data_IF_503662680624
#
_entry.id   IF_503662680624
#
_cell.length_a   1.000
_cell.length_b   1.000
_cell.length_c   1.000
_cell.angle_alpha   90.00
_cell.angle_beta   90.00
_cell.angle_gamma   90.00
#
_symmetry.space_group_name_H-M   'P 1'
#
loop_
_entity.id
_entity.type
_entity.pdbx_description
1 polymer ?
#
# COMPACT_ATOMS: atom_id res chain seq x y z
N UNK A 1 69.95 30.91 0.84
CA UNK A 1 68.97 30.55 2.09
C UNK A 1 67.79 30.72 0.42
N UNK A 2 67.63 29.69 0.07
CA UNK A 2 66.09 29.61 -0.79
C UNK A 2 64.60 29.45 0.55
N UNK A 3 64.13 30.36 -0.14
CA UNK A 3 62.88 30.00 0.73
C UNK A 3 61.72 29.24 -0.15
N UNK A 4 61.15 28.51 0.54
CA UNK A 4 60.07 27.62 0.35
C UNK A 4 58.89 28.09 0.24
N UNK A 5 58.33 27.86 -1.34
CA UNK A 5 56.67 28.38 -1.39
C UNK A 5 56.06 27.12 -0.70
N UNK A 6 54.89 26.68 0.13
CA UNK A 6 54.04 25.83 0.29
C UNK A 6 53.16 26.25 0.31
N UNK A 7 52.68 25.57 -0.99
CA UNK A 7 51.65 25.51 -2.05
C UNK A 7 50.35 24.68 -0.63
N UNK A 8 49.34 24.90 -0.23
CA UNK A 8 48.25 24.34 0.51
C UNK A 8 46.98 24.09 -0.28
N UNK A 9 47.49 22.37 -0.32
CA UNK A 9 46.59 21.83 -1.38
C UNK A 9 45.34 21.43 -0.06
N UNK A 10 44.05 22.14 -0.44
CA UNK A 10 42.82 22.10 0.19
C UNK A 10 42.15 20.51 -0.75
N UNK A 11 42.05 19.70 -0.01
CA UNK A 11 41.37 18.62 -1.00
C UNK A 11 40.02 18.41 -0.33
N UNK A 12 39.00 19.35 -1.01
CA UNK A 12 37.41 19.12 -0.62
C UNK A 12 37.09 17.55 -1.13
N UNK A 13 36.52 16.47 0.00
CA UNK A 13 35.93 15.58 -0.44
C UNK A 13 34.67 15.72 -0.50
N UNK A 14 34.40 15.74 -2.14
CA UNK A 14 33.08 15.66 -2.20
C UNK A 14 32.42 14.18 -2.20
N UNK A 15 32.00 13.59 -1.37
CA UNK A 15 31.51 12.07 -0.96
C UNK A 15 30.15 12.65 -1.56
N UNK A 16 29.92 11.82 -2.87
CA UNK A 16 28.82 11.68 -3.87
C UNK A 16 28.18 10.67 -2.82
N UNK A 17 26.82 10.96 -2.66
CA UNK A 17 25.96 10.33 -1.73
C UNK A 17 24.91 9.30 -3.36
N UNK A 18 25.52 8.49 -3.53
CA UNK A 18 24.79 7.62 -4.48
C UNK A 18 23.67 6.79 -3.90
N UNK A 19 22.46 7.73 -4.52
CA UNK A 19 21.07 7.28 -4.04
C UNK A 19 21.15 5.95 -4.98
N UNK A 20 20.75 5.12 -3.80
CA UNK A 20 20.29 3.64 -4.93
C UNK A 20 18.90 3.93 -4.85
N UNK A 21 18.82 4.52 -6.45
CA UNK A 21 17.44 3.87 -6.25
C UNK A 21 17.07 2.61 -7.04
N UNK A 22 16.39 1.91 -5.92
CA UNK A 22 16.02 0.61 -6.76
C UNK A 22 14.50 0.99 -7.53
N UNK A 23 15.54 0.11 -8.62
CA UNK A 23 14.43 0.45 -10.14
C UNK A 23 13.10 -0.27 -9.68
N UNK A 24 11.99 0.28 -9.29
CA UNK A 24 10.79 -0.64 -8.89
C UNK A 24 10.27 -1.47 -10.35
N UNK A 25 9.65 -2.37 -9.66
CA UNK A 25 9.57 -3.45 -11.08
C UNK A 25 7.96 -2.91 -11.58
N UNK A 26 7.96 -2.23 -12.82
CA UNK A 26 6.55 -2.05 -12.93
C UNK A 26 5.33 -3.12 -12.74
N UNK A 27 4.42 -2.72 -11.92
CA UNK A 27 3.51 -3.90 -11.54
C UNK A 27 3.05 -4.94 -12.75
N UNK A 28 3.08 -4.63 -13.92
CA UNK A 28 2.68 -5.45 -15.16
C UNK A 28 3.65 -6.30 -15.17
N UNK A 29 5.05 -6.34 -14.50
CA UNK A 29 5.38 -8.08 -14.50
C UNK A 29 6.04 -8.54 -13.26
N UNK A 30 5.37 -8.01 -12.24
CA UNK A 30 4.86 -8.63 -11.04
C UNK A 30 4.02 -10.37 -11.37
N UNK A 31 5.04 -11.30 -10.59
CA UNK A 31 4.20 -12.81 -11.33
C UNK A 31 3.92 -13.20 -9.40
N UNK A 32 2.73 -13.50 -9.29
CA UNK A 32 2.37 -14.14 -7.89
C UNK A 32 2.42 -15.22 -7.05
N UNK A 33 2.99 -15.77 -6.17
CA UNK A 33 3.16 -16.82 -6.35
C UNK A 33 2.40 -17.87 -6.25
N UNK A 34 1.37 -17.07 -5.67
CA UNK A 34 -0.60 -18.16 -5.36
C UNK A 34 -0.84 -18.23 -6.92
N UNK A 35 0.17 -18.27 -7.77
CA UNK A 35 -0.62 -18.18 -9.51
C UNK A 35 -1.87 -17.24 -9.60
N UNK A 36 -2.06 -16.40 -8.66
CA UNK A 36 -2.78 -15.49 -8.99
C UNK A 36 -2.76 -14.62 -10.55
N UNK A 37 -3.28 -14.57 -11.45
CA UNK A 37 -3.29 -13.07 -12.36
C UNK A 37 -3.93 -12.57 -12.63
N UNK A 38 -3.70 -11.14 -12.41
CA UNK A 38 -4.63 -10.40 -12.98
C UNK A 38 -4.07 -9.61 -14.65
N UNK A 39 -5.28 -8.80 -15.20
CA UNK A 39 -5.07 -8.49 -16.66
C UNK A 39 -4.31 -6.87 -16.22
N UNK A 40 -4.90 -6.30 -15.47
CA UNK A 40 -4.50 -4.72 -15.32
C UNK A 40 -3.97 -4.38 -13.78
N UNK A 41 -3.10 -3.37 -13.87
CA UNK A 41 -2.74 -3.28 -12.71
C UNK A 41 -2.06 -1.16 -12.47
N UNK A 42 -1.71 -0.79 -11.44
CA UNK A 42 -1.50 0.66 -11.16
C UNK A 42 -0.48 0.14 -10.42
N UNK A 43 0.89 1.06 -10.60
CA UNK A 43 1.75 1.64 -10.10
C UNK A 43 1.45 3.41 -8.90
N UNK A 44 1.79 2.81 -7.80
CA UNK A 44 1.11 4.05 -6.58
C UNK A 44 2.22 5.22 -6.67
N UNK A 45 1.76 6.44 -6.93
CA UNK A 45 3.12 7.48 -6.44
C UNK A 45 3.76 7.03 -4.91
N UNK A 46 3.05 6.23 -4.38
CA UNK A 46 3.80 6.20 -2.70
C UNK A 46 3.77 5.04 -1.92
N UNK A 47 4.49 5.24 -0.90
CA UNK A 47 4.38 3.91 0.17
C UNK A 47 5.04 2.50 -0.84
N UNK A 48 5.81 2.38 -2.03
CA UNK A 48 5.98 1.36 -3.11
C UNK A 48 4.66 0.19 -2.92
N UNK A 49 3.72 1.33 -3.01
CA UNK A 49 2.23 0.87 -3.62
C UNK A 49 2.32 0.34 -4.94
N UNK A 50 1.14 -0.89 -4.84
CA UNK A 50 0.46 -1.13 -6.54
C UNK A 50 -0.87 -1.97 -6.22
N UNK A 51 -1.62 -1.68 -7.41
CA UNK A 51 -3.08 -1.95 -7.04
C UNK A 51 -3.18 -3.38 -8.26
N UNK A 52 -3.34 -4.67 -8.11
CA UNK A 52 -3.90 -5.57 -9.59
C UNK A 52 -5.17 -5.67 -9.12
N UNK A 53 -5.48 -5.84 -10.84
CA UNK A 53 -7.19 -6.33 -10.70
C UNK A 53 -7.93 -7.25 -11.68
N UNK A 54 -9.10 -7.94 -11.58
CA UNK A 54 -9.45 -8.06 -13.04
C UNK A 54 -11.22 -8.02 -12.27
N UNK A 55 -11.52 -7.32 -13.72
CA UNK A 55 -13.01 -6.69 -13.21
C UNK A 55 -14.10 -7.48 -14.34
N UNK A 56 -14.88 -8.39 -13.21
CA UNK A 56 -15.92 -9.01 -14.25
C UNK A 56 -17.33 -8.17 -14.28
N UNK A 57 -17.70 -7.78 -15.48
CA UNK A 57 -18.59 -7.11 -15.63
C UNK A 57 -20.04 -7.87 -14.87
N UNK A 58 -19.96 -9.16 -15.39
CA UNK A 58 -20.94 -9.86 -15.20
C UNK A 58 -21.56 -9.80 -14.18
N UNK A 59 -20.61 -9.87 -13.32
CA UNK A 59 -21.44 -9.76 -11.72
C UNK A 59 -20.73 -8.59 -10.84
N UNK A 60 -20.34 -7.12 -11.34
CA UNK A 60 -20.04 -6.23 -10.83
C UNK A 60 -18.78 -6.66 -9.98
N UNK A 61 -17.99 -7.25 -9.88
CA UNK A 61 -17.46 -8.08 -8.98
C UNK A 61 -15.61 -7.64 -9.53
N UNK A 62 -15.02 -7.23 -8.60
CA UNK A 62 -13.26 -6.59 -8.75
C UNK A 62 -12.48 -8.17 -7.96
N UNK A 63 -12.06 -8.84 -8.37
CA UNK A 63 -10.63 -9.56 -7.70
C UNK A 63 -9.97 -8.58 -7.83
N UNK A 64 -9.21 -8.35 -6.78
CA UNK A 64 -7.94 -7.61 -6.42
C UNK A 64 -6.86 -8.30 -5.37
N UNK A 65 -5.38 -7.60 -6.21
CA UNK A 65 -4.41 -7.37 -4.90
C UNK A 65 -3.69 -6.33 -4.96
N UNK A 66 -3.76 -5.71 -3.07
CA UNK A 66 -2.78 -4.52 -3.16
C UNK A 66 -1.27 -5.15 -2.17
N UNK A 67 -0.69 -4.15 -3.06
CA UNK A 67 0.91 -4.77 -2.63
C UNK A 67 1.65 -3.87 -2.12
N UNK A 68 2.43 -3.78 -1.08
CA UNK A 68 2.58 -2.83 -0.93
C UNK A 68 4.42 -3.13 -0.06
N UNK A 69 5.81 -2.90 -0.11
CA UNK A 69 6.68 -2.64 0.74
C UNK A 69 6.73 -2.73 2.09
N UNK A 70 6.83 -3.63 3.08
CA UNK A 70 6.57 -3.48 4.16
C UNK A 70 7.59 -4.22 5.15
N UNK A 71 7.69 -3.79 6.40
CA UNK A 71 8.65 -4.61 7.72
C UNK A 71 7.65 -5.68 8.55
N UNK A 72 8.21 -6.58 8.61
CA UNK A 72 7.31 -7.73 9.60
C UNK A 72 6.64 -6.79 10.82
N UNK A 73 7.59 -5.81 11.36
CA UNK A 73 6.88 -5.14 12.49
C UNK A 73 5.32 -4.17 12.12
N UNK A 74 5.67 -3.69 10.59
CA UNK A 74 4.15 -3.07 9.86
C UNK A 74 3.25 -3.45 9.69
N UNK A 75 2.41 -2.83 9.19
CA UNK A 75 0.96 -2.86 8.52
C UNK A 75 0.78 -2.71 7.27
N UNK A 76 0.14 -2.61 6.24
CA UNK A 76 -0.41 -2.29 5.10
C UNK A 76 -1.72 -2.12 5.20
N UNK A 77 -2.72 -1.49 4.75
CA UNK A 77 -4.08 -0.97 4.26
C UNK A 77 -4.02 -0.12 2.83
N UNK A 78 -4.97 -0.87 1.94
CA UNK A 78 -6.40 -0.30 1.09
C UNK A 78 -7.72 0.12 1.29
N UNK A 79 -8.32 0.64 0.81
CA UNK A 79 -9.72 1.44 0.93
C UNK A 79 -10.26 2.23 -0.11
N UNK A 80 -11.47 1.78 -0.08
CA UNK A 80 -12.67 2.61 -0.49
C UNK A 80 -13.08 3.86 -0.12
N UNK A 81 -12.92 4.81 -0.21
CA UNK A 81 -14.27 5.93 0.44
C UNK A 81 -15.13 6.51 -0.45
N UNK A 82 -16.28 6.02 -0.14
CA UNK A 82 -17.29 6.25 -1.21
C UNK A 82 -17.99 7.19 -1.08
N UNK A 83 -17.60 8.27 0.05
CA UNK A 83 -18.36 9.52 0.22
C UNK A 83 -16.80 10.73 -0.11
N UNK A 84 -15.77 10.64 -0.14
CA UNK A 84 -14.82 11.67 -0.48
C UNK A 84 -13.46 10.95 -0.57
N UNK A 85 -12.86 12.14 -1.19
CA UNK A 85 -11.20 11.53 -1.60
C UNK A 85 -10.84 12.30 -0.32
N UNK A 86 -9.80 11.11 0.65
CA UNK A 86 -9.64 11.11 2.03
C UNK A 86 -9.26 10.28 3.10
N UNK A 87 -8.71 10.05 4.47
CA UNK A 87 -9.19 9.13 4.91
C UNK A 87 -10.04 8.66 5.74
N UNK A 88 -10.62 9.75 6.07
CA UNK A 88 -12.50 9.93 6.89
C UNK A 88 -13.59 9.45 5.89
N UNK A 89 -14.31 8.38 6.51
CA UNK A 89 -15.10 7.76 5.77
C UNK A 89 -14.58 6.53 4.82
N UNK A 90 -13.25 6.19 5.34
CA UNK A 90 -12.27 5.78 4.33
C UNK A 90 -13.11 3.56 4.61
N UNK A 91 -13.01 2.69 4.05
CA UNK A 91 -13.71 1.51 4.24
C UNK A 91 -12.27 0.48 3.88
N UNK A 92 -11.78 0.04 4.52
CA UNK A 92 -10.48 -0.59 4.12
C UNK A 92 -10.27 -1.97 3.94
N UNK A 93 -9.30 -2.77 3.88
CA UNK A 93 -8.40 -3.56 3.87
C UNK A 93 -7.83 -3.66 4.26
N UNK A 94 -6.79 -4.37 5.66
CA UNK A 94 -5.88 -4.40 6.44
C UNK A 94 -5.33 -5.73 6.23
N UNK A 95 -3.88 -5.58 6.52
CA UNK A 95 -3.10 -6.60 6.62
C UNK A 95 -1.95 -6.01 7.77
N UNK A 96 -1.03 -7.46 8.67
CA UNK A 96 0.20 -7.04 9.21
C UNK A 96 0.28 -8.75 9.75
N UNK A 97 1.66 -8.74 10.30
CA UNK A 97 1.74 -9.94 11.57
C UNK A 97 1.25 -10.03 12.69
N UNK A 98 0.40 -11.03 12.77
CA UNK A 98 0.10 -10.88 14.43
C UNK A 98 1.26 -11.10 15.56
N UNK A 99 1.09 -11.40 17.11
CA UNK A 99 2.41 -11.59 17.74
C UNK A 99 2.81 -13.47 17.68
N UNK A 100 1.98 -13.99 16.68
CA UNK A 100 2.37 -15.30 17.00
C UNK A 100 2.90 -15.24 15.64
N UNK A 101 3.69 -13.99 14.79
CA UNK A 101 4.41 -14.51 13.53
C UNK A 101 3.40 -14.88 12.68
N UNK A 102 2.09 -14.90 12.36
CA UNK A 102 1.11 -15.06 11.32
C UNK A 102 0.95 -14.28 10.46
N UNK A 103 0.52 -13.93 9.16
CA UNK A 103 -0.24 -12.81 8.52
C UNK A 103 -1.69 -12.56 8.80
N UNK A 104 -2.49 -11.74 9.05
CA UNK A 104 -3.66 -11.11 9.54
C UNK A 104 -4.48 -10.61 8.75
N UNK A 105 -5.52 -10.32 7.60
CA UNK A 105 -6.31 -9.94 7.20
C UNK A 105 -7.69 -9.71 7.35
N UNK A 106 -8.41 -8.59 7.32
CA UNK A 106 -9.64 -8.18 7.51
C UNK A 106 -10.27 -6.92 7.42
N UNK A 107 -11.37 -6.65 7.56
CA UNK A 107 -11.89 -5.25 6.61
C UNK A 107 -12.18 -4.77 7.74
N UNK A 108 -12.08 -3.11 7.92
CA UNK A 108 -12.17 -1.93 8.94
C UNK A 108 -12.66 -0.97 8.60
N UNK A 109 -13.71 -0.54 8.87
CA UNK A 109 -14.37 1.01 8.72
C UNK A 109 -13.47 2.57 9.63
N UNK A 110 -13.26 3.59 8.42
CA UNK A 110 -12.01 4.71 9.28
C UNK A 110 -13.57 5.62 9.37
N UNK A 111 -13.70 5.57 10.52
CA UNK A 111 -14.86 6.95 10.66
C UNK A 111 -14.46 8.05 10.97
N UNK A 112 -12.76 8.05 11.45
CA UNK A 112 -12.01 9.62 11.71
C UNK A 112 -10.77 9.81 11.71
N UNK A 113 -9.75 10.33 12.39
CA UNK A 113 -8.53 10.42 11.92
C UNK A 113 -7.66 9.29 13.31
N UNK A 114 -8.51 9.09 14.37
CA UNK A 114 -7.73 7.96 15.22
C UNK A 114 -8.93 6.66 15.64
N UNK A 115 -9.02 5.95 14.50
CA UNK A 115 -10.11 4.42 14.20
C UNK A 115 -9.52 3.28 15.00
N UNK A 116 -10.20 2.72 15.41
CA UNK A 116 -10.22 1.98 16.49
C UNK A 116 -9.11 0.13 15.87
N UNK A 117 -8.93 0.41 14.36
CA UNK A 117 -8.35 -0.19 13.89
C UNK A 117 -9.05 -2.15 14.11
N UNK A 118 -9.84 -1.94 14.45
CA UNK A 118 -10.59 -3.34 14.91
C UNK A 118 -11.46 -3.73 13.73
N UNK A 119 -11.24 -5.00 13.68
CA UNK A 119 -12.54 -5.61 12.34
C UNK A 119 -14.15 -5.12 12.50
N UNK A 120 -14.34 -4.98 11.27
CA UNK A 120 -15.79 -4.00 11.29
C UNK A 120 -16.58 -4.14 9.70
N UNK A 121 -17.60 -4.05 9.85
CA UNK A 121 -18.14 -3.99 8.30
C UNK A 121 -18.39 -3.00 7.55
N UNK A 122 -18.12 -3.44 5.81
CA UNK A 122 -17.83 -2.34 4.76
C UNK A 122 -19.55 -1.85 4.30
N UNK A 123 -19.98 -1.23 3.84
CA UNK A 123 -20.55 -0.92 3.08
C UNK A 123 -21.41 -1.58 1.78
N UNK A 124 -19.86 -2.38 1.33
CA UNK A 124 -19.78 -3.29 0.12
C UNK A 124 -19.52 -4.66 0.39
N UNK A 125 -19.67 -5.77 0.01
CA UNK A 125 -18.89 -6.84 0.19
C UNK A 125 -17.70 -7.20 -0.39
N UNK A 126 -17.38 -7.83 0.78
CA UNK A 126 -15.67 -8.41 1.06
C UNK A 126 -15.78 -10.04 1.15
N UNK A 127 -14.86 -10.76 0.22
CA UNK A 127 -14.96 -11.77 0.19
C UNK A 127 -13.92 -12.15 -0.27
N UNK A 128 -13.57 -13.80 -0.33
CA UNK A 128 -11.90 -14.58 -0.07
C UNK A 128 -10.66 -13.77 0.15
N UNK A 129 -10.67 -12.94 1.40
CA UNK A 129 -9.85 -12.50 1.62
C UNK A 129 -8.69 -13.48 2.16
N UNK A 130 -7.63 -13.33 1.67
CA UNK A 130 -5.98 -13.38 2.27
C UNK A 130 -4.78 -12.47 2.46
N UNK A 131 -3.86 -13.06 2.62
CA UNK A 131 -2.50 -12.19 2.90
C UNK A 131 -1.43 -12.72 2.64
N UNK A 132 -0.77 -12.36 2.01
CA UNK A 132 1.06 -12.85 1.71
C UNK A 132 2.00 -12.42 2.05
N UNK A 133 3.10 -12.61 2.52
CA UNK A 133 4.55 -11.86 2.60
C UNK A 133 5.42 -12.18 1.99
N UNK A 134 6.35 -11.88 1.65
CA UNK A 134 7.14 -12.59 0.35
C UNK A 134 7.79 -11.21 -0.43
N UNK A 135 9.30 -11.79 -0.63
CA UNK A 135 10.10 -10.40 -0.78
C UNK A 135 9.95 -8.83 -0.25
N UNK A 136 9.59 -9.19 0.98
CA UNK A 136 9.44 -7.41 1.95
C UNK A 136 8.72 -6.89 1.63
N UNK A 137 7.30 -7.30 0.65
CA UNK A 137 6.39 -6.81 0.42
C UNK A 137 4.71 -7.84 1.14
N UNK A 138 3.95 -7.10 1.66
CA UNK A 138 2.80 -7.51 2.07
C UNK A 138 1.81 -7.32 0.49
N UNK A 139 0.66 -8.42 0.72
CA UNK A 139 0.04 -8.42 -0.26
C UNK A 139 -1.46 -8.54 0.35
N UNK A 140 -2.21 -8.19 -0.17
CA UNK A 140 -3.70 -8.14 0.66
C UNK A 140 -4.32 -8.75 -0.61
N UNK A 141 -4.84 -9.94 -0.72
CA UNK A 141 -6.19 -10.32 -1.99
C UNK A 141 -7.79 -10.23 -1.39
N UNK A 142 -8.26 -9.91 -2.30
CA UNK A 142 -9.71 -9.86 -2.24
C UNK A 142 -10.62 -9.82 -3.26
N UNK A 143 -11.99 -10.23 -3.19
CA UNK A 143 -12.93 -10.05 -4.11
C UNK A 143 -14.05 -8.74 -3.86
N UNK A 144 -13.99 -8.19 -4.35
CA UNK A 144 -15.14 -6.70 -3.41
C UNK A 144 -16.64 -6.75 -4.45
N UNK A 145 -17.44 -6.18 -4.41
CA UNK A 145 -18.55 -5.93 -4.81
C UNK A 145 -19.39 -7.07 -4.61
N UNK A 146 -20.66 -7.28 -5.52
CA UNK A 146 -20.80 -6.30 -6.89
C UNK A 146 -21.09 -4.56 -5.95
N UNK A 147 -20.72 -3.82 -6.96
CA UNK A 147 -20.93 -2.06 -6.73
C UNK A 147 -22.34 -1.65 -7.45
N UNK A 148 -23.39 -1.80 -7.89
CA UNK A 148 -24.32 -1.50 -8.31
C UNK A 148 -24.34 -0.91 -9.57
N UNK A 149 -23.59 -1.55 -10.05
CA UNK A 149 -22.56 -0.84 -11.63
C UNK A 149 -21.43 0.42 -11.40
N UNK A 150 -21.56 0.97 -10.18
CA UNK A 150 -20.21 1.80 -9.84
C UNK A 150 -18.96 1.19 -10.56
N UNK A 151 -17.79 1.74 -11.18
CA UNK A 151 -16.59 1.53 -11.25
C UNK A 151 -15.48 2.24 -11.05
N UNK A 152 -15.79 3.63 -10.89
CA UNK A 152 -14.63 4.20 -10.56
C UNK A 152 -15.16 4.63 -8.90
N UNK A 153 -13.87 4.39 -7.61
CA UNK A 153 -14.30 4.81 -6.61
C UNK A 153 -12.68 6.01 -6.25
N UNK A 154 -13.38 6.75 -5.70
CA UNK A 154 -12.22 7.48 -4.44
C UNK A 154 -11.51 6.09 -3.64
N UNK A 155 -10.44 6.61 -3.60
CA UNK A 155 -9.41 5.28 -2.32
C UNK A 155 -8.22 5.90 -1.82
N UNK A 156 -7.80 5.51 -1.00
CA UNK A 156 -6.85 5.78 -0.28
C UNK A 156 -5.84 4.44 0.34
N UNK A 157 -4.46 4.34 0.59
CA UNK A 157 -3.76 3.59 0.56
C UNK A 157 -2.89 4.06 1.57
N UNK A 158 -2.33 3.04 2.72
CA UNK A 158 -1.88 3.44 3.88
C UNK A 158 -0.80 1.95 4.27
N UNK A 159 0.28 2.84 5.09
CA UNK A 159 1.18 1.97 5.44
C UNK A 159 1.97 2.61 7.06
N UNK A 160 1.83 1.96 8.01
CA UNK A 160 2.69 2.41 9.39
C UNK A 160 3.59 0.88 9.59
N UNK A 161 4.34 1.63 10.52
CA UNK A 161 5.79 0.71 10.93
C UNK A 161 5.41 0.08 11.97
N UNK A 162 4.03 -0.29 12.82
CA UNK A 162 4.11 -0.78 14.36
C UNK A 162 2.21 -1.34 14.36
N UNK A 163 2.35 -2.27 14.65
CA UNK A 163 1.35 -3.37 15.57
C UNK A 163 1.80 -3.54 16.46
N UNK A 164 0.43 -3.23 17.85
CA UNK A 164 0.78 -3.49 18.92
C UNK A 164 -0.32 -4.30 19.31
N UNK A 165 -0.24 -4.93 20.35
CA UNK A 165 -1.64 -5.89 20.87
C UNK A 165 -2.09 -6.18 19.80
N UNK A 166 -1.76 -7.34 18.64
CA UNK A 166 -2.65 -7.39 17.47
C UNK A 166 -3.11 -5.76 17.03
N UNK A 167 -2.92 -4.54 16.94
CA UNK A 167 -3.47 -3.75 16.48
C UNK A 167 -2.88 -2.43 15.92
N UNK A 168 -2.86 -2.64 14.44
CA UNK A 168 -2.19 -1.29 13.44
C UNK A 168 -2.17 0.18 14.48
N UNK A 169 -0.91 0.39 14.70
CA UNK A 169 -1.07 1.27 15.21
C UNK A 169 -0.71 3.18 14.02
N UNK A 170 -0.63 3.98 14.97
CA UNK A 170 -1.12 5.44 14.04
C UNK A 170 0.59 4.95 13.03
N UNK A 171 -0.26 5.34 12.23
CA UNK A 171 1.08 5.73 10.78
C UNK A 171 1.58 7.27 10.69
N UNK A 172 2.23 7.79 10.06
CA UNK A 172 2.82 9.08 9.89
C UNK A 172 1.73 9.85 9.36
N UNK A 173 1.85 10.87 10.37
CA UNK A 173 1.02 12.28 9.81
C UNK A 173 1.34 13.42 8.61
N UNK A 174 2.42 12.39 8.02
CA UNK A 174 3.40 13.69 7.21
C UNK A 174 3.34 13.24 5.92
N UNK A 175 3.77 13.70 5.04
CA UNK A 175 4.97 12.98 3.78
C UNK A 175 4.10 12.14 2.99
N UNK A 176 4.60 10.93 2.69
CA UNK A 176 4.05 9.85 1.46
C UNK A 176 2.55 9.39 1.94
N UNK A 177 2.21 9.06 3.39
CA UNK A 177 0.92 8.82 3.65
C UNK A 177 -0.25 9.93 3.90
N UNK A 178 0.09 11.27 4.05
CA UNK A 178 -0.41 12.47 3.66
C UNK A 178 -0.75 12.67 2.57
N UNK A 179 -0.68 11.95 1.53
CA UNK A 179 -0.41 12.26 -0.15
C UNK A 179 -1.19 10.78 -0.98
N UNK A 180 -1.12 9.35 -0.20
CA UNK A 180 -1.59 8.83 -0.54
C UNK A 180 -2.89 7.93 -0.65
N UNK A 181 -3.87 9.19 -1.64
CA UNK A 181 -4.98 9.02 -2.09
C UNK A 181 -5.34 9.47 -3.43
N UNK A 182 -6.27 8.77 -4.03
CA UNK A 182 -6.95 9.98 -5.38
C UNK A 182 -8.29 8.45 -6.23
N UNK A 183 -8.07 8.41 -7.30
CA UNK A 183 -9.47 7.80 -7.89
C UNK A 183 -8.54 6.57 -8.88
N UNK A 184 -10.00 5.48 -8.45
CA UNK A 184 -9.55 4.20 -9.29
C UNK A 184 -10.83 4.06 -9.96
N UNK A 185 -10.44 3.79 -11.32
CA UNK A 185 -11.30 3.13 -12.32
C UNK A 185 -10.81 1.95 -12.54
N UNK A 186 -11.98 0.62 -12.10
CA UNK A 186 -12.00 -0.52 -12.54
C UNK A 186 -12.18 -1.38 -14.00
N UNK A 187 -12.82 -0.17 -14.75
CA UNK A 187 -12.66 -0.32 -16.34
C UNK A 187 -11.37 0.00 -16.89
N UNK A 188 -10.41 1.07 -16.00
CA UNK A 188 -9.41 1.49 -17.06
C UNK A 188 -8.31 0.68 -17.30
N UNK A 189 -8.35 -0.47 -17.02
CA UNK A 189 -7.34 -1.56 -17.23
C UNK A 189 -6.65 -2.25 -18.42
#
# INVERSE_FOLDING_TARGET
MAISLAYVFSFTIFASLFIFSYAQVPCSNYTFISNKHFNSCIDLPFLDAHIHWNYFPSTNKVDMAYRAGQDLSGWIAWAINPTEIGMVGSQALLAFHDSSGSIVTYTTPISDYNPSMQPGDLSFQVSNMSAEYTNNEMIIFAVLGPFNNQTEFNHAWQAGGTVSNNIPQMHSTTGPNVQSFGEIDFLSG
#
